data_IF_565958385058
#
_entry.id   IF_565958385058
#
_cell.length_a   1.000
_cell.length_b   1.000
_cell.length_c   1.000
_cell.angle_alpha   90.00
_cell.angle_beta   90.00
_cell.angle_gamma   90.00
#
_symmetry.space_group_name_H-M   'P 1'
#
loop_
_entity.id
_entity.type
_entity.pdbx_description
1 polymer ?
#
# COMPACT_ATOMS: atom_id res chain seq x y z
N UNK A 1 5.20 -15.13 -13.55
CA UNK A 1 4.26 -13.98 -13.44
C UNK A 1 4.14 -13.55 -11.83
N UNK A 2 4.14 -14.16 -10.99
CA UNK A 2 4.10 -14.00 -9.55
C UNK A 2 5.10 -12.75 -8.91
N UNK A 3 6.61 -12.60 -9.56
CA UNK A 3 6.94 -11.99 -9.10
C UNK A 3 6.95 -10.74 -9.71
N UNK A 4 6.88 -10.47 -10.49
CA UNK A 4 6.30 -9.05 -11.21
C UNK A 4 5.14 -8.71 -10.66
N UNK A 5 4.16 -9.22 -10.02
CA UNK A 5 2.67 -9.20 -9.44
C UNK A 5 3.49 -8.61 -7.65
N UNK A 6 4.40 -9.22 -6.97
CA UNK A 6 4.88 -9.00 -5.92
C UNK A 6 5.72 -7.38 -5.92
N UNK A 7 6.57 -7.98 -6.65
CA UNK A 7 7.35 -6.09 -6.92
C UNK A 7 6.58 -5.33 -7.10
N UNK A 8 5.69 -5.44 -8.40
CA UNK A 8 5.11 -4.08 -8.19
C UNK A 8 3.59 -3.44 -7.37
N UNK A 9 3.04 -4.85 -6.47
CA UNK A 9 2.16 -4.31 -5.37
C UNK A 9 3.48 -3.37 -4.61
N UNK A 10 4.54 -3.83 -4.14
CA UNK A 10 5.50 -3.27 -3.31
C UNK A 10 5.78 -2.06 -3.80
N UNK A 11 6.22 -1.92 -5.01
CA UNK A 11 6.02 -0.13 -5.16
C UNK A 11 4.82 0.35 -5.05
N UNK A 12 3.71 -0.01 -5.18
CA UNK A 12 2.73 0.93 -5.45
C UNK A 12 2.30 1.48 -3.57
N UNK A 13 2.60 0.13 -3.09
CA UNK A 13 2.63 0.59 -1.42
C UNK A 13 3.63 1.48 -0.84
N UNK A 14 4.95 1.81 -1.49
CA UNK A 14 5.68 2.73 -1.40
C UNK A 14 5.52 3.87 -2.09
N UNK A 15 4.61 3.93 -3.10
CA UNK A 15 3.80 5.65 -3.97
C UNK A 15 3.03 5.79 -2.55
N UNK A 16 2.38 4.97 -2.17
CA UNK A 16 1.05 5.03 -1.77
C UNK A 16 1.25 6.08 -0.02
N UNK A 17 2.27 5.65 0.35
CA UNK A 17 3.33 5.67 1.64
C UNK A 17 3.83 7.01 1.02
N UNK A 18 4.59 7.62 -0.16
CA UNK A 18 5.18 8.56 -0.18
C UNK A 18 3.86 9.42 0.14
N UNK A 19 3.01 9.37 -0.75
CA UNK A 19 1.70 10.35 -1.16
C UNK A 19 1.47 10.47 0.62
N UNK A 20 1.07 9.18 1.26
CA UNK A 20 1.17 10.10 2.36
C UNK A 20 1.61 11.07 3.28
N UNK A 21 3.14 10.60 3.22
CA UNK A 21 4.05 11.55 4.13
C UNK A 21 4.12 12.86 3.61
N UNK A 22 3.38 13.32 2.08
CA UNK A 22 3.61 14.45 1.60
C UNK A 22 2.13 15.44 1.77
N UNK A 23 1.66 14.42 1.92
CA UNK A 23 0.15 15.38 2.46
C UNK A 23 -0.20 15.54 3.89
N UNK A 24 0.36 14.60 4.71
CA UNK A 24 0.74 14.90 6.08
C UNK A 24 1.60 16.33 6.11
N UNK A 25 2.56 16.64 5.52
CA UNK A 25 3.29 17.70 5.49
C UNK A 25 2.65 18.86 4.52
N UNK A 26 1.75 18.66 3.92
CA UNK A 26 0.99 19.80 3.31
C UNK A 26 0.05 20.39 4.10
N UNK A 27 -0.28 19.62 5.48
CA UNK A 27 -1.52 19.64 6.08
C UNK A 27 -2.99 18.98 5.63
N UNK A 28 -2.99 18.15 4.81
CA UNK A 28 -4.24 17.81 3.90
C UNK A 28 -4.70 17.07 5.00
N UNK A 29 -5.83 16.86 5.71
CA UNK A 29 -6.55 15.99 6.97
C UNK A 29 -7.27 15.41 5.43
N UNK A 30 -7.68 15.35 4.57
CA UNK A 30 -8.46 15.00 3.61
C UNK A 30 -7.73 13.66 2.63
N UNK A 31 -6.81 13.85 1.62
CA UNK A 31 -5.84 13.03 1.23
C UNK A 31 -5.18 11.94 2.00
N UNK A 32 -4.54 12.66 3.54
CA UNK A 32 -3.86 12.04 4.64
C UNK A 32 -4.50 10.99 5.05
N UNK A 33 -6.12 11.07 5.05
CA UNK A 33 -6.93 10.40 5.45
C UNK A 33 -7.27 9.00 4.86
N UNK A 34 -7.34 9.78 3.20
CA UNK A 34 -7.58 8.47 2.09
C UNK A 34 -6.35 7.86 1.89
N UNK A 35 -5.44 8.33 1.60
CA UNK A 35 -4.03 7.60 1.63
C UNK A 35 -3.80 6.79 2.80
N UNK A 36 -4.12 6.75 4.23
CA UNK A 36 -4.01 5.98 5.27
C UNK A 36 -4.53 4.77 4.63
N UNK A 37 -6.11 4.75 4.64
CA UNK A 37 -7.45 3.80 3.99
C UNK A 37 -6.91 3.58 3.15
N UNK A 38 -5.93 3.67 2.07
CA UNK A 38 -5.18 3.20 1.03
C UNK A 38 -4.46 2.32 1.50
N UNK A 39 -3.42 2.40 2.07
CA UNK A 39 -2.07 2.16 2.27
C UNK A 39 -2.49 0.87 3.46
N UNK A 40 -3.65 0.91 4.23
CA UNK A 40 -4.43 0.05 5.43
C UNK A 40 -4.51 -0.66 4.48
N UNK A 41 -5.62 -1.11 3.65
CA UNK A 41 -5.70 -1.73 2.24
C UNK A 41 -4.92 -2.70 1.44
N UNK A 42 -3.78 -1.94 0.95
CA UNK A 42 -3.07 -2.24 0.37
C UNK A 42 -1.84 -3.12 0.59
N UNK A 43 -1.68 -2.81 2.26
CA UNK A 43 -0.91 -3.79 3.00
C UNK A 43 -1.65 -5.07 3.78
N UNK A 44 -2.85 -4.86 3.76
CA UNK A 44 -3.78 -6.30 3.91
C UNK A 44 -3.61 -6.93 2.65
N UNK A 45 -4.16 -6.15 1.56
CA UNK A 45 -4.08 -7.14 0.32
C UNK A 45 -2.58 -8.23 0.23
N UNK A 46 -1.95 -7.40 0.32
CA UNK A 46 -0.32 -8.24 0.20
C UNK A 46 -0.14 -8.79 1.49
N UNK A 47 -0.54 -8.70 2.55
CA UNK A 47 -0.44 -9.97 3.71
C UNK A 47 -1.76 -10.95 3.32
N UNK A 48 -2.45 -10.89 2.60
CA UNK A 48 -3.29 -12.36 1.90
C UNK A 48 -2.60 -12.77 0.72
N UNK A 49 -2.28 -11.75 -0.13
CA UNK A 49 -1.65 -12.57 -1.19
C UNK A 49 -0.43 -13.17 -0.67
N UNK A 50 0.36 -13.15 0.28
CA UNK A 50 1.68 -13.76 0.84
C UNK A 50 0.84 -15.10 1.92
N UNK A 51 -0.24 -15.16 2.39
CA UNK A 51 -0.95 -15.87 3.03
C UNK A 51 -1.13 -17.10 2.31
N UNK A 52 -1.97 -16.93 0.87
CA UNK A 52 -2.99 -17.54 0.28
C UNK A 52 -2.53 -17.83 -0.77
N UNK A 53 -1.12 -17.41 -1.75
CA UNK A 53 0.04 -17.54 -2.47
C UNK A 53 0.76 -18.60 -2.71
N UNK A 54 1.42 -18.51 -1.38
CA UNK A 54 2.38 -19.14 -0.55
C UNK A 54 2.44 -20.52 0.43
N UNK A 55 1.17 -20.56 0.76
CA UNK A 55 0.43 -21.94 0.86
C UNK A 55 1.25 -22.23 2.13
N UNK A 56 1.03 -21.85 3.33
CA UNK A 56 0.94 -22.85 4.57
C UNK A 56 -0.26 -23.04 4.81
#
# INVERSE_FOLDING_TARGET
MQWVMDVTMFLITLFILAGVFRSIKAKNRFATAFGLVSLAVFVYADFLILKFATGA
#
